data_IF_525290339103
#
_entry.id   IF_525290339103
#
_cell.length_a   1.000
_cell.length_b   1.000
_cell.length_c   1.000
_cell.angle_alpha   90.00
_cell.angle_beta   90.00
_cell.angle_gamma   90.00
#
_symmetry.space_group_name_H-M   'P 1'
#
loop_
_entity.id
_entity.type
_entity.pdbx_description
1 polymer ?
#
# COMPACT_ATOMS: atom_id res chain seq x y z
N UNK A 1 15.97 37.86 10.97
CA UNK A 1 15.04 37.70 9.51
C UNK A 1 14.59 36.04 9.12
N UNK A 2 15.21 35.25 10.03
CA UNK A 2 14.95 33.82 10.07
C UNK A 2 14.17 33.29 10.48
N UNK A 3 13.95 33.92 12.20
CA UNK A 3 12.50 33.60 13.11
C UNK A 3 11.27 33.91 12.56
N UNK A 4 10.77 34.72 12.06
CA UNK A 4 9.91 35.25 11.64
C UNK A 4 9.46 34.60 10.05
N UNK A 5 10.21 33.77 9.27
CA UNK A 5 10.12 32.85 8.39
C UNK A 5 9.41 31.83 8.62
N UNK A 6 10.59 30.90 9.85
CA UNK A 6 10.19 29.92 10.28
C UNK A 6 8.58 29.62 11.01
N UNK A 7 8.42 30.96 11.56
CA UNK A 7 7.59 30.87 12.15
C UNK A 7 5.87 30.96 11.31
N UNK A 8 6.24 31.42 10.54
CA UNK A 8 5.08 31.69 9.14
C UNK A 8 5.26 30.73 8.38
N UNK A 9 6.30 29.56 8.32
CA UNK A 9 5.94 28.21 7.18
C UNK A 9 5.49 27.03 8.39
N UNK A 10 5.42 27.28 9.62
CA UNK A 10 5.02 26.78 11.31
C UNK A 10 3.44 26.61 11.20
N UNK A 11 3.15 28.62 10.50
CA UNK A 11 1.39 28.62 11.04
C UNK A 11 1.01 28.17 9.37
N UNK A 12 1.48 28.25 8.23
CA UNK A 12 1.15 27.59 6.94
C UNK A 12 0.99 26.15 6.97
N UNK A 13 1.95 25.66 7.67
CA UNK A 13 1.86 23.67 7.62
C UNK A 13 0.54 23.54 8.08
N UNK A 14 0.20 24.36 9.59
CA UNK A 14 -0.45 24.15 10.83
C UNK A 14 -2.21 24.42 9.82
N UNK A 15 -2.12 25.27 9.26
CA UNK A 15 -3.53 25.29 8.32
C UNK A 15 -3.37 24.48 7.63
N UNK A 16 -2.69 24.08 6.71
CA UNK A 16 -2.88 23.48 5.47
C UNK A 16 -3.03 21.76 6.26
N UNK A 17 -2.16 21.28 7.55
CA UNK A 17 -3.21 20.18 8.15
C UNK A 17 -4.70 20.32 8.69
N UNK A 18 -5.24 21.39 8.70
CA UNK A 18 -6.34 21.65 9.16
C UNK A 18 -7.43 21.43 7.93
N UNK A 19 -6.78 22.02 6.95
CA UNK A 19 -7.79 21.61 5.49
C UNK A 19 -7.36 20.36 4.96
N UNK A 20 -6.34 19.54 5.90
CA UNK A 20 -5.78 18.67 4.55
C UNK A 20 -7.23 17.52 4.00
N UNK A 21 -7.85 17.16 4.89
CA UNK A 21 -9.06 16.51 4.42
C UNK A 21 -10.23 17.08 3.69
N UNK A 22 -9.67 18.46 2.83
CA UNK A 22 -10.22 18.52 1.71
C UNK A 22 -9.24 18.07 0.36
N UNK A 23 -8.10 18.14 0.11
CA UNK A 23 -6.97 17.80 -0.89
C UNK A 23 -7.19 16.09 -0.36
N UNK A 24 -7.06 15.80 0.52
CA UNK A 24 -6.88 14.23 0.77
C UNK A 24 -7.86 13.22 0.46
N UNK A 25 -9.23 13.57 0.25
CA UNK A 25 -11.01 13.24 -0.22
C UNK A 25 -10.58 13.29 -1.92
N UNK A 26 -9.98 14.67 -2.53
CA UNK A 26 -9.79 14.68 -3.96
C UNK A 26 -8.79 13.87 -4.27
N UNK A 27 -7.26 13.59 -3.96
CA UNK A 27 -6.53 12.80 -4.23
C UNK A 27 -6.58 11.38 -4.42
N UNK A 28 -7.20 11.19 -3.11
CA UNK A 28 -7.95 9.31 -3.05
C UNK A 28 -8.80 9.13 -3.89
N UNK A 29 -10.31 10.27 -4.30
CA UNK A 29 -11.08 10.24 -5.04
C UNK A 29 -10.40 9.45 -6.15
N UNK A 30 -9.24 10.61 -6.75
CA UNK A 30 -9.22 10.27 -8.43
C UNK A 30 -8.18 9.12 -8.17
N UNK A 31 -7.01 8.83 -7.16
CA UNK A 31 -6.80 7.49 -6.76
C UNK A 31 -7.32 6.48 -7.63
N UNK A 32 -8.72 6.50 -6.44
CA UNK A 32 -9.69 5.38 -6.85
C UNK A 32 -10.44 5.23 -8.26
N UNK A 33 -10.51 6.20 -8.40
CA UNK A 33 -10.81 6.39 -10.22
C UNK A 33 -9.92 5.94 -10.84
N UNK A 34 -8.75 5.92 -10.78
CA UNK A 34 -7.65 4.94 -11.58
C UNK A 34 -7.76 3.94 -11.35
N UNK A 35 -7.63 3.24 -10.59
CA UNK A 35 -7.46 2.06 -9.78
C UNK A 35 -8.75 1.43 -10.16
N UNK A 36 -9.54 1.57 -10.16
CA UNK A 36 -10.97 0.38 -11.00
C UNK A 36 -10.74 0.72 -12.39
N UNK A 37 -9.91 1.37 -13.08
CA UNK A 37 -9.77 0.57 -14.19
C UNK A 37 -8.27 -0.06 -14.80
N UNK A 38 -7.56 0.16 -13.67
CA UNK A 38 -6.34 -1.00 -13.84
C UNK A 38 -6.34 -2.05 -13.87
N UNK A 39 -7.29 -3.33 -13.58
CA UNK A 39 -7.79 -4.44 -13.28
C UNK A 39 -8.10 -4.94 -15.06
N UNK A 40 -9.05 -3.85 -15.57
CA UNK A 40 -9.46 -4.01 -17.14
C UNK A 40 -8.39 -3.94 -18.04
N UNK A 41 -7.27 -2.90 -17.69
CA UNK A 41 -6.03 -2.80 -18.79
C UNK A 41 -4.63 -4.06 -18.48
N UNK A 42 -4.72 -4.54 -17.11
CA UNK A 42 -3.84 -5.72 -16.75
C UNK A 42 -4.46 -6.64 -17.36
N UNK A 43 -6.05 -7.29 -17.59
CA UNK A 43 -6.52 -8.24 -18.56
C UNK A 43 -5.97 -8.02 -19.71
N UNK A 44 -6.06 -7.17 -20.13
CA UNK A 44 -6.21 -6.87 -21.53
C UNK A 44 -4.39 -6.79 -22.21
N UNK A 45 -3.62 -6.39 -21.23
CA UNK A 45 -2.27 -6.50 -21.35
C UNK A 45 -1.62 -8.36 -21.23
N UNK A 46 -2.08 -9.07 -20.46
CA UNK A 46 -1.66 -10.10 -19.89
C UNK A 46 -2.26 -11.27 -20.65
N UNK A 47 -3.68 -11.15 -21.07
CA UNK A 47 -4.04 -12.01 -22.59
C UNK A 47 -3.49 -12.65 -23.17
N UNK A 48 -2.95 -11.71 -24.07
CA UNK A 48 -1.86 -12.08 -25.34
C UNK A 48 -0.54 -12.43 -24.81
N UNK A 49 -0.31 -12.39 -23.46
CA UNK A 49 1.52 -13.08 -23.65
C UNK A 49 0.63 -14.41 -22.65
N UNK A 50 -0.52 -14.67 -22.29
CA UNK A 50 -0.94 -15.92 -21.98
C UNK A 50 -1.41 -16.93 -23.07
N UNK A 51 -1.65 -16.16 -24.23
CA UNK A 51 -1.99 -16.78 -25.50
C UNK A 51 -0.53 -17.59 -26.12
N UNK A 52 0.06 -16.76 -25.76
CA UNK A 52 1.56 -16.68 -26.45
C UNK A 52 2.88 -17.15 -25.83
N UNK A 53 2.81 -17.46 -24.59
CA UNK A 53 4.20 -18.08 -23.74
C UNK A 53 4.07 -19.32 -23.78
N UNK A 54 4.91 -19.95 -24.50
CA UNK A 54 4.95 -21.98 -25.18
C UNK A 54 5.68 -21.98 -23.36
N UNK A 55 6.77 -20.95 -23.22
CA UNK A 55 8.45 -21.50 -22.23
C UNK A 55 7.63 -21.44 -20.76
N UNK A 56 8.01 -23.19 -20.46
CA UNK A 56 6.78 -23.45 -19.35
C UNK A 56 7.33 -22.39 -17.92
N UNK A 57 8.93 -21.77 -18.05
CA UNK A 57 8.89 -20.84 -17.07
C UNK A 57 8.56 -19.62 -17.07
N UNK A 58 8.46 -18.96 -17.96
CA UNK A 58 7.60 -17.91 -17.93
C UNK A 58 6.03 -17.90 -17.84
N UNK A 59 5.57 -19.03 -18.23
CA UNK A 59 3.97 -19.98 -18.28
C UNK A 59 4.14 -20.35 -16.90
N UNK A 60 4.34 -20.34 -15.44
CA UNK A 60 4.93 -20.17 -14.07
C UNK A 60 4.52 -18.60 -13.61
N UNK A 61 5.03 -17.77 -14.61
CA UNK A 61 4.81 -16.32 -13.89
C UNK A 61 3.33 -15.90 -14.18
N UNK A 62 2.96 -16.43 -15.29
CA UNK A 62 1.28 -15.58 -15.63
C UNK A 62 0.03 -15.83 -14.26
N UNK A 63 0.33 -17.02 -13.50
CA UNK A 63 -0.71 -16.63 -11.93
C UNK A 63 -0.43 -15.24 -10.99
N UNK A 64 0.67 -14.95 -11.14
CA UNK A 64 1.49 -13.75 -10.26
C UNK A 64 1.12 -12.40 -11.30
N UNK A 65 0.88 -12.01 -12.45
CA UNK A 65 0.09 -11.24 -13.28
C UNK A 65 -1.38 -11.06 -13.00
N UNK A 66 -1.87 -11.92 -12.62
CA UNK A 66 -2.91 -12.14 -12.44
C UNK A 66 -3.78 -11.79 -11.08
N UNK A 67 -2.66 -12.29 -10.31
CA UNK A 67 -2.67 -11.98 -8.38
C UNK A 67 -2.40 -10.02 -7.93
N UNK A 68 -1.98 -10.14 -8.88
CA UNK A 68 -1.87 -8.32 -9.42
C UNK A 68 -3.39 -7.74 -9.44
N UNK A 69 -4.29 -8.15 -10.09
CA UNK A 69 -5.45 -8.18 -10.53
C UNK A 69 -6.51 -7.67 -8.99
N UNK A 70 -6.50 -8.86 -8.93
CA UNK A 70 -7.37 -9.45 -7.39
C UNK A 70 -6.51 -8.26 -6.42
N UNK A 71 -5.46 -7.92 -6.34
CA UNK A 71 -4.61 -6.84 -5.57
C UNK A 71 -4.76 -5.52 -5.88
N UNK A 72 -5.30 -4.88 -6.74
CA UNK A 72 -5.63 -4.07 -7.34
C UNK A 72 -6.90 -4.02 -6.89
N UNK A 73 -7.23 -4.84 -6.88
CA UNK A 73 -9.10 -4.54 -5.86
C UNK A 73 -9.28 -4.24 -4.57
N UNK A 74 -8.28 -4.90 -4.22
CA UNK A 74 -8.44 -4.78 -2.47
C UNK A 74 -7.59 -3.16 -2.17
N UNK A 75 -7.13 -2.76 -3.30
CA UNK A 75 -6.50 -1.52 -2.96
C UNK A 75 -7.82 -0.46 -2.87
N UNK A 76 -8.36 -0.51 -4.08
CA UNK A 76 -9.37 0.08 -4.64
C UNK A 76 -10.72 0.06 -3.21
N UNK A 77 -10.60 -1.46 -2.79
CA UNK A 77 -11.79 -1.64 -1.60
C UNK A 77 -11.13 -1.05 -0.48
N UNK A 78 -9.97 -0.70 -0.05
CA UNK A 78 -9.40 0.24 1.07
C UNK A 78 -9.77 1.08 0.93
N UNK A 79 -9.39 1.83 -0.22
CA UNK A 79 -9.85 3.47 -0.34
C UNK A 79 -11.57 3.63 -0.59
N UNK A 80 -11.92 2.95 -0.85
CA UNK A 80 -13.77 3.45 -1.30
C UNK A 80 -13.90 3.60 0.03
N UNK A 81 -13.53 2.06 0.89
CA UNK A 81 -13.55 2.11 2.43
C UNK A 81 -13.06 2.97 3.27
N UNK A 82 -12.28 4.15 3.25
CA UNK A 82 -11.91 5.31 3.71
C UNK A 82 -12.61 6.87 3.70
N UNK A 83 -13.04 6.30 2.09
CA UNK A 83 -13.79 7.55 1.23
C UNK A 83 -15.27 7.65 2.49
N UNK A 84 -15.81 6.50 2.43
CA UNK A 84 -16.93 6.69 3.37
C UNK A 84 -16.75 6.72 4.62
N UNK A 85 -15.93 5.90 5.60
CA UNK A 85 -15.76 6.50 6.74
C UNK A 85 -15.23 7.59 6.81
N UNK A 86 -14.30 8.56 5.79
CA UNK A 86 -14.83 10.28 5.92
C UNK A 86 -15.57 10.42 5.85
N UNK A 87 -16.75 10.44 4.67
CA UNK A 87 -18.12 10.64 5.09
C UNK A 87 -18.78 10.85 6.20
N UNK A 88 -18.59 9.60 7.02
CA UNK A 88 -19.26 9.32 8.14
C UNK A 88 -18.45 10.18 9.29
N UNK A 89 -17.13 10.27 9.40
CA UNK A 89 -16.72 11.04 10.38
C UNK A 89 -17.17 13.05 9.86
N UNK A 90 -17.39 13.06 8.83
CA UNK A 90 -18.01 14.54 8.15
C UNK A 90 -19.53 14.69 9.03
N UNK A 91 -20.21 13.75 8.64
CA UNK A 91 -21.35 13.41 9.75
C UNK A 91 -21.60 13.89 11.32
N UNK A 92 -20.77 13.05 11.56
CA UNK A 92 -20.37 13.01 13.26
C UNK A 92 -20.33 14.51 13.58
N UNK A 93 -18.93 15.21 12.63
CA UNK A 93 -18.76 16.63 13.31
C UNK A 93 -19.39 17.65 12.76
N UNK A 94 -20.46 17.51 11.65
CA UNK A 94 -21.61 18.12 11.48
C UNK A 94 -22.42 18.02 12.50
N UNK A 95 -23.24 17.22 12.83
CA UNK A 95 -24.25 16.26 14.09
C UNK A 95 -23.95 17.57 15.33
N UNK A 96 -22.34 16.97 15.85
CA UNK A 96 -21.93 17.95 16.80
C UNK A 96 -22.17 19.42 17.05
N UNK A 97 -22.01 20.02 15.84
CA UNK A 97 -21.84 21.59 15.27
C UNK A 97 -23.31 21.93 15.26
N UNK A 98 -24.40 21.05 15.05
CA UNK A 98 -25.74 21.68 15.23
C UNK A 98 -26.20 21.70 16.62
N UNK A 99 -25.64 19.84 17.42
CA UNK A 99 -25.77 20.06 18.61
C UNK A 99 -24.83 19.77 19.37
N UNK A 100 -24.17 20.81 20.05
CA UNK A 100 -22.94 20.69 20.87
C UNK A 100 -23.12 20.39 22.25
N UNK A 101 -24.36 21.01 23.11
CA UNK A 101 -24.99 20.27 24.17
C UNK A 101 -25.06 19.19 24.37
N UNK A 102 -25.19 18.39 23.26
CA UNK A 102 -26.23 16.90 22.81
C UNK A 102 -27.09 17.40 22.38
N UNK A 103 -27.90 15.87 21.95
CA UNK A 103 -29.81 15.88 21.16
C UNK A 103 -30.37 16.00 22.48
N UNK A 104 -31.37 16.80 22.55
CA UNK A 104 -32.46 17.20 23.36
C UNK A 104 -33.36 16.12 23.24
N UNK A 105 -33.37 15.14 23.68
CA UNK A 105 -34.12 13.93 23.73
C UNK A 105 -35.40 13.75 24.26
N UNK A 106 -35.46 14.88 24.95
CA UNK A 106 -36.68 14.97 25.69
C UNK A 106 -37.82 15.43 24.66
N UNK A 107 -37.45 16.32 23.83
CA UNK A 107 -38.73 16.81 22.35
C UNK A 107 -39.16 15.57 21.68
N UNK A 108 -38.70 14.49 21.77
CA UNK A 108 -38.27 13.60 20.57
C UNK A 108 -39.46 12.31 21.21
N UNK A 109 -40.05 12.51 22.27
CA UNK A 109 -41.15 12.05 22.64
C UNK A 109 -40.78 10.25 22.47
N UNK A 110 -39.42 9.76 22.81
CA UNK A 110 -39.34 8.40 22.38
C UNK A 110 -38.89 7.37 23.84
N UNK A 111 -39.81 6.37 23.71
CA UNK A 111 -39.91 5.77 24.38
C UNK A 111 -38.37 5.50 25.66
N UNK A 112 -38.97 5.33 27.16
CA UNK A 112 -37.35 5.69 28.00
C UNK A 112 -36.24 4.63 27.90
N UNK A 113 -36.47 3.42 27.09
CA UNK A 113 -35.42 2.38 27.19
C UNK A 113 -34.18 2.98 25.56
N UNK A 114 -35.35 3.71 24.48
CA UNK A 114 -34.41 3.99 23.81
C UNK A 114 -33.87 5.38 23.92
N UNK A 115 -34.75 6.12 24.67
CA UNK A 115 -34.01 7.41 25.17
C UNK A 115 -32.63 7.31 25.93
N UNK A 116 -31.99 6.60 27.04
CA UNK A 116 -31.27 6.21 27.31
C UNK A 116 -30.38 5.51 26.32
N UNK A 117 -30.28 4.89 25.85
CA UNK A 117 -29.43 4.36 24.67
C UNK A 117 -28.94 5.64 23.63
N UNK A 118 -29.58 5.91 23.14
CA UNK A 118 -29.84 7.77 22.87
C UNK A 118 -29.03 8.32 22.94
N UNK A 119 -29.03 8.73 24.57
CA UNK A 119 -28.26 9.41 24.97
C UNK A 119 -27.39 9.28 25.62
N UNK A 120 -26.58 8.23 25.43
CA UNK A 120 -24.77 7.66 26.24
C UNK A 120 -24.11 8.20 24.59
N UNK A 121 -25.29 7.72 23.46
CA UNK A 121 -24.09 7.28 22.43
C UNK A 121 -23.73 9.02 21.52
N UNK A 122 -25.34 10.03 21.87
CA UNK A 122 -25.42 11.14 21.39
C UNK A 122 -24.32 12.71 22.10
N UNK A 123 -24.42 12.13 23.66
CA UNK A 123 -23.61 13.04 24.46
C UNK A 123 -22.34 12.89 23.69
N UNK A 124 -21.37 11.87 23.32
CA UNK A 124 -20.32 11.45 23.00
C UNK A 124 -19.68 11.14 21.70
N UNK A 125 -20.24 12.57 20.92
CA UNK A 125 -20.14 12.52 19.06
C UNK A 125 -19.12 12.86 19.15
N UNK A 126 -18.18 13.60 19.85
CA UNK A 126 -17.11 14.97 19.95
C UNK A 126 -16.14 12.97 19.98
N UNK A 127 -16.21 12.35 21.14
CA UNK A 127 -14.94 11.06 21.37
C UNK A 127 -15.02 10.36 20.05
N UNK A 128 -16.41 10.41 19.83
CA UNK A 128 -16.67 9.57 18.47
C UNK A 128 -15.66 10.14 16.81
N UNK A 129 -16.08 11.38 17.20
CA UNK A 129 -15.52 11.87 15.97
C UNK A 129 -13.97 11.69 15.50
N UNK A 130 -13.32 11.36 16.88
CA UNK A 130 -11.82 11.09 17.26
C UNK A 130 -11.57 9.80 17.26
N UNK A 131 -12.03 9.13 16.97
CA UNK A 131 -11.91 7.81 17.16
C UNK A 131 -12.44 7.39 15.56
N UNK A 132 -12.96 7.50 15.01
CA UNK A 132 -13.36 7.36 13.68
C UNK A 132 -12.32 7.97 13.01
N UNK A 133 -11.73 9.12 12.94
CA UNK A 133 -10.76 9.94 12.57
C UNK A 133 -9.44 8.98 12.94
N UNK A 134 -8.94 8.75 13.77
CA UNK A 134 -7.73 7.49 13.89
C UNK A 134 -8.18 6.34 13.08
N UNK A 135 -9.49 5.55 13.04
CA UNK A 135 -9.39 4.64 12.00
C UNK A 135 -9.39 5.33 10.32
N UNK A 136 -9.61 5.98 10.22
CA UNK A 136 -9.83 6.71 8.86
C UNK A 136 -8.09 6.79 8.52
N UNK A 137 -7.41 7.30 9.04
CA UNK A 137 -5.76 7.51 9.31
C UNK A 137 -5.02 6.01 9.28
N UNK A 138 -5.95 5.21 10.08
CA UNK A 138 -4.97 3.72 10.21
C UNK A 138 -5.38 3.05 8.56
N UNK A 139 -6.21 3.43 8.38
CA UNK A 139 -6.61 3.08 6.59
C UNK A 139 -6.32 3.22 5.42
N UNK A 140 -5.89 4.14 5.33
CA UNK A 140 -5.12 5.47 4.74
C UNK A 140 -3.66 4.77 4.67
N UNK A 141 -3.01 4.86 5.79
CA UNK A 141 -1.67 4.65 5.71
C UNK A 141 -1.36 2.75 5.42
N UNK A 142 -2.06 1.98 5.87
CA UNK A 142 -2.38 0.46 5.47
C UNK A 142 -2.70 0.66 3.96
N UNK A 143 -3.44 1.46 3.09
CA UNK A 143 -3.87 1.39 1.94
C UNK A 143 -2.31 2.28 1.01
N UNK A 144 -1.51 3.27 1.87
CA UNK A 144 -0.22 3.37 1.41
C UNK A 144 0.60 2.65 1.47
N UNK A 145 0.87 1.63 2.28
CA UNK A 145 1.96 0.59 2.50
C UNK A 145 1.23 -0.46 1.61
N UNK A 146 0.21 -0.70 1.39
CA UNK A 146 -0.11 -1.55 0.11
C UNK A 146 0.08 -1.05 -0.93
N UNK A 147 0.47 0.15 -1.75
CA UNK A 147 0.87 0.51 -3.06
C UNK A 147 2.21 0.37 -2.76
N UNK A 148 2.49 0.57 -1.71
CA UNK A 148 4.55 0.63 -1.90
C UNK A 148 4.73 -0.98 -2.17
N UNK A 149 4.22 -1.83 -1.40
CA UNK A 149 4.58 -3.26 -1.90
C UNK A 149 3.99 -3.76 -2.95
N UNK A 150 3.54 -3.15 -3.70
CA UNK A 150 3.41 -3.29 -5.10
C UNK A 150 4.33 -2.74 -6.02
N UNK A 151 4.54 -1.44 -5.78
CA UNK A 151 5.49 -1.06 -7.06
C UNK A 151 6.60 -1.72 -6.10
N UNK A 152 6.87 -1.97 -5.15
CA UNK A 152 8.11 -3.19 -5.06
C UNK A 152 8.13 -4.19 -5.65
N UNK A 153 6.85 -4.85 -5.93
CA UNK A 153 6.83 -6.27 -6.18
C UNK A 153 6.44 -5.80 -7.88
N UNK A 154 6.29 -5.24 -8.30
CA UNK A 154 6.50 -4.37 -10.21
C UNK A 154 8.24 -4.27 -10.49
N UNK A 155 8.58 -3.55 -9.29
CA UNK A 155 10.49 -3.28 -9.68
C UNK A 155 10.69 -4.83 -9.47
N UNK A 156 10.50 -5.85 -7.93
CA UNK A 156 11.48 -6.52 -8.06
C UNK A 156 11.07 -7.65 -9.60
N UNK A 157 9.83 -7.93 -10.32
CA UNK A 157 9.53 -8.32 -10.94
C UNK A 157 10.09 -7.97 -13.06
N UNK A 158 10.47 -6.50 -12.66
CA UNK A 158 11.13 -5.73 -13.94
C UNK A 158 12.80 -6.30 -13.87
N UNK A 159 13.49 -6.39 -12.51
CA UNK A 159 14.72 -6.65 -12.26
C UNK A 159 14.93 -8.10 -12.40
N UNK A 160 14.49 -9.08 -12.71
CA UNK A 160 13.93 -10.49 -12.75
C UNK A 160 14.17 -10.86 -14.13
N UNK A 161 13.33 -10.05 -15.17
CA UNK A 161 13.87 -9.56 -16.48
C UNK A 161 14.89 -9.51 -16.73
N UNK A 162 15.96 -8.56 -16.22
CA UNK A 162 17.22 -7.67 -16.41
C UNK A 162 18.12 -9.11 -16.11
N UNK A 163 17.99 -9.74 -14.97
CA UNK A 163 18.85 -10.79 -14.80
C UNK A 163 19.44 -11.70 -15.52
N UNK A 164 18.05 -11.94 -15.90
CA UNK A 164 17.97 -13.48 -17.39
C UNK A 164 18.25 -12.67 -18.93
N UNK A 165 17.95 -11.30 -19.11
CA UNK A 165 18.42 -10.77 -20.24
C UNK A 165 19.92 -11.13 -20.97
N UNK A 166 21.25 -11.07 -20.30
CA UNK A 166 22.33 -11.28 -20.59
C UNK A 166 22.57 -12.84 -21.25
N UNK A 167 21.58 -13.99 -20.99
CA UNK A 167 21.62 -15.33 -21.37
C UNK A 167 21.16 -15.10 -23.03
N UNK A 168 20.61 -13.92 -23.23
CA UNK A 168 19.58 -13.79 -24.76
C UNK A 168 20.67 -13.37 -25.48
N UNK A 169 22.05 -13.18 -24.82
CA UNK A 169 23.31 -12.37 -25.92
C UNK A 169 24.08 -13.20 -26.00
N UNK A 170 24.37 -14.45 -25.24
CA UNK A 170 24.97 -15.62 -25.53
C UNK A 170 24.45 -16.22 -26.70
N UNK A 171 25.77 -16.64 -27.63
CA UNK A 171 25.88 -17.80 -28.74
C UNK A 171 25.15 -18.86 -28.76
N UNK A 172 24.11 -19.44 -30.03
CA UNK A 172 23.37 -20.31 -30.06
C UNK A 172 23.79 -21.73 -29.37
N UNK A 173 25.00 -21.50 -29.44
CA UNK A 173 25.79 -23.28 -29.07
C UNK A 173 26.04 -23.12 -27.68
N UNK A 174 26.66 -22.24 -26.56
CA UNK A 174 26.62 -22.36 -25.60
C UNK A 174 25.04 -22.22 -24.48
N UNK A 175 23.96 -21.48 -25.17
CA UNK A 175 22.81 -21.17 -25.44
C UNK A 175 21.92 -22.42 -24.61
N UNK A 176 22.04 -23.53 -25.49
CA UNK A 176 21.63 -25.01 -25.63
C UNK A 176 22.03 -25.90 -24.14
N UNK A 177 23.28 -25.91 -24.04
CA UNK A 177 24.25 -26.30 -23.26
C UNK A 177 24.89 -25.86 -21.66
N UNK A 178 24.59 -24.38 -21.44
CA UNK A 178 25.10 -23.98 -20.41
C UNK A 178 23.66 -22.65 -19.92
N UNK A 179 22.92 -22.50 -20.89
CA UNK A 179 22.18 -21.23 -20.80
C UNK A 179 20.65 -21.92 -19.80
N UNK A 180 20.38 -23.17 -19.97
CA UNK A 180 19.35 -23.43 -19.46
C UNK A 180 19.59 -23.54 -17.68
N UNK A 181 20.50 -24.50 -17.29
CA UNK A 181 20.60 -24.53 -16.15
C UNK A 181 21.55 -23.79 -15.47
N UNK A 182 22.16 -22.52 -15.90
CA UNK A 182 22.50 -21.24 -15.29
C UNK A 182 21.62 -20.37 -15.37
N UNK A 183 20.35 -20.06 -15.88
CA UNK A 183 19.21 -19.47 -15.79
C UNK A 183 18.30 -19.84 -15.02
N UNK A 184 17.83 -21.50 -14.30
CA UNK A 184 17.40 -21.65 -13.63
C UNK A 184 17.89 -21.57 -12.18
N UNK A 185 19.09 -21.80 -12.44
CA UNK A 185 20.13 -21.46 -10.56
C UNK A 185 19.30 -20.03 -10.29
N UNK A 186 20.24 -18.99 -11.39
CA UNK A 186 20.34 -17.35 -10.73
C UNK A 186 18.54 -16.97 -10.50
N UNK A 187 17.72 -17.85 -11.19
CA UNK A 187 16.46 -17.26 -11.15
C UNK A 187 15.73 -18.14 -10.03
N UNK A 188 16.22 -18.63 -9.07
CA UNK A 188 16.09 -19.81 -7.96
C UNK A 188 16.74 -19.18 -6.67
N UNK A 189 17.71 -18.78 -6.98
CA UNK A 189 18.40 -17.66 -5.96
C UNK A 189 17.96 -16.57 -6.03
N UNK A 190 17.85 -15.54 -7.09
CA UNK A 190 17.31 -14.74 -6.82
C UNK A 190 15.56 -14.65 -6.21
N UNK A 191 14.95 -15.86 -6.62
CA UNK A 191 13.42 -15.51 -5.65
C UNK A 191 13.87 -15.99 -3.97
N UNK A 192 15.15 -17.13 -4.17
CA UNK A 192 15.30 -17.13 -2.69
C UNK A 192 15.53 -16.01 -1.73
N UNK A 193 16.35 -15.12 -2.13
CA UNK A 193 16.32 -14.08 -1.68
C UNK A 193 15.74 -12.92 -1.70
N UNK A 194 14.53 -12.97 -2.16
CA UNK A 194 13.64 -11.93 -2.95
C UNK A 194 12.39 -12.22 -1.10
N UNK A 195 12.29 -13.60 -1.36
CA UNK A 195 11.45 -14.12 0.02
C UNK A 195 12.17 -13.90 1.15
N UNK A 196 13.31 -13.87 1.12
CA UNK A 196 14.10 -13.66 2.91
C UNK A 196 13.50 -12.35 2.43
N UNK A 197 14.24 -11.28 2.07
CA UNK A 197 13.78 -9.75 2.06
C UNK A 197 12.48 -9.39 2.35
N UNK A 198 11.63 -10.26 1.44
CA UNK A 198 10.26 -9.77 1.58
C UNK A 198 9.47 -9.93 2.98
N UNK A 199 9.61 -11.28 3.46
CA UNK A 199 10.02 -11.93 5.06
C UNK A 199 10.51 -10.69 6.03
N UNK A 200 11.35 -10.19 6.09
CA UNK A 200 12.12 -9.30 6.57
C UNK A 200 11.57 -8.10 6.50
N UNK A 201 10.95 -7.84 5.47
CA UNK A 201 9.92 -6.58 5.42
C UNK A 201 8.65 -7.04 6.02
N UNK A 202 7.69 -7.66 5.57
CA UNK A 202 6.88 -7.99 6.57
C UNK A 202 7.17 -8.24 8.13
N UNK A 203 7.97 -9.01 8.56
CA UNK A 203 8.50 -8.71 9.85
C UNK A 203 8.97 -7.71 10.48
N UNK A 204 8.82 -6.77 9.92
CA UNK A 204 9.63 -5.55 10.31
C UNK A 204 11.10 -5.59 11.10
N UNK A 205 11.92 -6.18 10.07
CA UNK A 205 13.37 -6.32 10.05
C UNK A 205 13.85 -7.41 11.31
N UNK A 206 13.11 -8.32 11.65
CA UNK A 206 13.52 -9.64 12.60
C UNK A 206 14.84 -10.16 11.88
N UNK A 207 15.20 -9.95 11.00
CA UNK A 207 16.44 -10.76 10.46
C UNK A 207 17.81 -9.97 10.22
N UNK A 208 17.53 -8.56 10.42
CA UNK A 208 18.14 -7.53 10.98
C UNK A 208 18.22 -7.43 11.94
N UNK A 209 17.56 -8.17 13.00
CA UNK A 209 18.18 -8.05 14.64
C UNK A 209 18.75 -9.33 14.91
N UNK A 210 19.31 -10.12 14.39
CA UNK A 210 20.33 -11.55 14.43
C UNK A 210 21.21 -10.85 14.70
N UNK A 211 22.16 -10.38 15.17
CA UNK A 211 23.58 -10.33 15.91
C UNK A 211 24.85 -11.02 15.09
N UNK A 212 24.55 -11.86 14.35
CA UNK A 212 25.34 -13.07 14.05
C UNK A 212 26.50 -12.45 12.86
N UNK A 213 27.63 -12.20 13.43
CA UNK A 213 28.42 -11.35 12.07
C UNK A 213 28.72 -11.71 10.78
N UNK A 214 28.43 -13.72 10.44
CA UNK A 214 28.66 -13.98 9.58
C UNK A 214 26.93 -14.38 8.69
N UNK A 215 26.15 -14.25 9.53
CA UNK A 215 24.71 -13.91 8.39
C UNK A 215 24.73 -12.32 8.19
N UNK A 216 24.92 -11.14 9.74
CA UNK A 216 24.43 -10.06 9.31
C UNK A 216 25.24 -9.53 7.94
N UNK A 217 26.48 -9.62 7.56
CA UNK A 217 27.39 -9.13 6.62
C UNK A 217 26.91 -9.51 5.58
N UNK A 218 26.69 -10.97 4.55
CA UNK A 218 26.38 -11.25 3.24
C UNK A 218 24.72 -10.76 3.33
N UNK A 219 24.07 -10.60 4.29
CA UNK A 219 22.41 -10.47 4.63
C UNK A 219 22.31 -8.65 3.67
N UNK A 220 23.34 -8.01 4.66
CA UNK A 220 23.56 -6.61 4.49
C UNK A 220 23.47 -6.17 3.41
N UNK A 221 24.26 -6.55 2.43
CA UNK A 221 24.67 -6.68 0.64
C UNK A 221 23.39 -6.84 -0.14
N UNK A 222 22.93 -8.28 0.31
CA UNK A 222 21.82 -8.65 -0.12
C UNK A 222 20.56 -7.74 -0.19
N UNK A 223 20.38 -7.27 1.26
CA UNK A 223 19.12 -6.60 1.56
C UNK A 223 19.26 -4.84 0.82
N UNK A 224 20.91 -4.56 0.49
CA UNK A 224 21.20 -3.25 0.44
C UNK A 224 20.66 -3.54 -1.40
N UNK A 225 21.55 -4.54 -2.11
CA UNK A 225 20.68 -4.74 -3.48
C UNK A 225 19.22 -4.34 -3.84
N UNK A 226 18.46 -5.37 -3.11
CA UNK A 226 16.90 -5.63 -3.30
C UNK A 226 16.30 -4.17 -3.09
N UNK A 227 16.76 -3.43 -2.02
CA UNK A 227 16.55 -2.16 -1.27
C UNK A 227 16.75 -1.18 -2.82
N UNK A 228 17.76 -1.00 -3.69
CA UNK A 228 17.53 -0.68 -4.71
C UNK A 228 16.59 -0.94 -5.69
N UNK A 229 17.11 -2.08 -6.04
CA UNK A 229 15.85 -2.82 -6.72
C UNK A 229 14.44 -2.75 -6.93
N UNK A 230 13.70 -2.29 -5.68
CA UNK A 230 12.52 -2.64 -5.37
C UNK A 230 12.32 -0.71 -5.26
N UNK A 231 13.22 -0.12 -5.21
CA UNK A 231 12.91 1.14 -5.18
C UNK A 231 13.00 1.94 -3.50
N UNK A 232 13.03 0.73 -2.66
CA UNK A 232 12.99 0.87 -1.15
C UNK A 232 14.57 1.73 -0.63
N UNK A 233 15.48 2.10 -0.99
CA UNK A 233 16.30 2.89 -0.77
C UNK A 233 15.77 4.67 -1.16
N UNK A 234 14.40 5.01 -1.61
CA UNK A 234 14.11 6.20 -1.88
C UNK A 234 12.86 6.65 -0.49
N UNK A 235 12.58 5.70 0.16
CA UNK A 235 11.77 5.66 1.69
C UNK A 235 12.33 5.76 2.70
N UNK A 236 13.59 6.00 2.78
CA UNK A 236 14.58 6.07 4.02
C UNK A 236 15.37 7.48 4.09
#
# INVERSE_FOLDING_TARGET
MSSQKEKFELNWVRQLHTRSWEMELLIVGFALLVLLRVPDSLVHFLSPIEATVSNPFFRALIPLGFSLIIATYIMSFNLGLHIILRGYWIGIVGLNSVFPEGVNLEKLNFHPRFKNYLQKKLQNLEHSAVHIDRICSAVFAFTFLLIFIFISITFYFLSLALVVSPIALLPESARHTVGASYTIFWVLLYFFFGILVAIDFLSLGILKKIKGNWFARPYYYISAYFRFVTGFAFYQ
#
